data_IF_958090466492
#
_entry.id   IF_958090466492
#
_cell.length_a   1.000
_cell.length_b   1.000
_cell.length_c   1.000
_cell.angle_alpha   90.00
_cell.angle_beta   90.00
_cell.angle_gamma   90.00
#
_symmetry.space_group_name_H-M   'P 1'
#
loop_
_entity.id
_entity.type
_entity.pdbx_description
1 polymer ?
#
# COMPACT_ATOMS: atom_id res chain seq x y z
N UNK A 1 -2.13 -3.82 1.51
CA UNK A 1 -0.39 -3.52 0.95
C UNK A 1 0.37 -4.39 0.84
N UNK A 2 1.60 -4.55 0.55
CA UNK A 2 2.45 -5.37 0.02
C UNK A 2 2.87 -5.88 0.98
N UNK A 3 3.31 -4.94 2.02
CA UNK A 3 3.87 -5.64 3.46
C UNK A 3 2.97 -6.79 4.30
N UNK A 4 1.70 -6.51 3.73
CA UNK A 4 0.27 -7.65 4.73
C UNK A 4 0.47 -8.82 3.45
N UNK A 5 0.38 -8.38 2.36
CA UNK A 5 -0.37 -8.89 1.57
C UNK A 5 -0.34 -10.56 1.56
N UNK A 6 0.58 -11.29 2.06
CA UNK A 6 0.76 -12.80 2.15
C UNK A 6 0.00 -13.40 3.50
N UNK A 7 -0.66 -12.34 4.33
CA UNK A 7 -0.87 -12.55 5.64
C UNK A 7 -2.87 -12.71 4.89
N UNK A 8 -3.13 -12.25 3.87
CA UNK A 8 -4.32 -11.78 3.43
C UNK A 8 -4.71 -13.13 2.45
N UNK A 9 -3.44 -13.43 1.72
CA UNK A 9 -3.53 -14.38 0.73
C UNK A 9 -3.55 -15.61 1.71
N UNK A 10 -3.14 -16.03 3.21
CA UNK A 10 -2.87 -17.17 3.16
C UNK A 10 -4.42 -17.37 4.17
N UNK A 11 -4.73 -16.29 4.93
CA UNK A 11 -6.02 -16.40 5.44
C UNK A 11 -7.26 -16.95 4.68
N UNK A 12 -7.60 -15.84 3.52
CA UNK A 12 -8.44 -15.76 2.47
C UNK A 12 -8.43 -17.34 2.17
N UNK A 13 -7.33 -17.75 1.41
CA UNK A 13 -7.17 -19.16 1.04
C UNK A 13 -7.36 -19.88 1.86
N UNK A 14 -7.44 -20.51 2.81
CA UNK A 14 -7.59 -21.38 4.06
C UNK A 14 -9.06 -21.46 4.12
N UNK A 15 -9.44 -20.11 4.50
CA UNK A 15 -10.94 -20.17 4.99
C UNK A 15 -12.25 -20.33 3.62
N UNK A 16 -11.75 -20.05 2.72
CA UNK A 16 -12.50 -19.84 1.54
C UNK A 16 -12.02 -20.29 0.05
N UNK A 17 -10.91 -21.47 0.26
CA UNK A 17 -10.58 -21.66 -1.15
C UNK A 17 -10.43 -21.07 -2.17
N UNK A 18 -10.52 -19.25 -1.65
CA UNK A 18 -10.37 -18.53 -2.93
C UNK A 18 -9.00 -17.80 -2.77
N UNK A 19 -8.14 -17.21 -4.32
CA UNK A 19 -7.51 -16.70 -4.55
C UNK A 19 -7.33 -15.45 -4.12
N UNK A 20 -6.72 -14.89 -3.04
CA UNK A 20 -6.86 -13.43 -2.57
C UNK A 20 -5.71 -12.44 -3.65
N UNK A 21 -6.31 -11.76 -4.71
CA UNK A 21 -5.96 -10.67 -5.65
C UNK A 21 -5.31 -9.49 -4.55
N UNK A 22 -6.15 -8.90 -3.75
CA UNK A 22 -5.81 -7.80 -3.51
C UNK A 22 -5.77 -6.36 -4.56
N UNK A 23 -6.04 -5.16 -3.43
CA UNK A 23 -5.59 -3.97 -4.26
C UNK A 23 -4.81 -2.87 -3.83
N UNK A 24 -4.08 -1.95 -4.52
CA UNK A 24 -3.86 -1.43 -3.41
C UNK A 24 -4.48 -0.09 -2.21
N UNK A 25 -3.93 -0.28 -1.28
CA UNK A 25 -5.15 0.52 -0.26
C UNK A 25 -5.12 1.82 -0.40
N UNK A 26 -6.79 2.10 -0.75
CA UNK A 26 -7.38 3.60 -1.11
C UNK A 26 -7.39 4.21 0.03
N UNK A 27 -8.77 5.31 0.45
CA UNK A 27 -9.24 6.12 1.70
C UNK A 27 -10.58 5.84 1.08
N UNK A 28 -11.45 4.57 1.26
CA UNK A 28 -12.80 4.23 1.06
C UNK A 28 -13.15 3.46 2.43
N UNK A 29 -12.43 3.48 3.68
CA UNK A 29 -12.46 3.17 4.68
C UNK A 29 -11.83 3.38 6.14
N UNK A 30 -11.69 3.12 6.76
CA UNK A 30 -10.92 3.70 8.08
C UNK A 30 -9.59 3.61 8.36
N UNK A 31 -9.13 3.81 7.32
CA UNK A 31 -7.86 3.98 7.16
C UNK A 31 -6.58 5.20 8.02
N UNK A 32 -7.12 5.18 8.86
CA UNK A 32 -6.87 6.61 9.32
C UNK A 32 -5.53 6.38 9.84
N UNK A 33 -4.74 5.45 10.29
CA UNK A 33 -3.34 5.34 10.99
C UNK A 33 -2.04 5.44 9.60
N UNK A 34 -2.48 5.84 8.66
CA UNK A 34 -1.48 5.24 7.11
C UNK A 34 -0.22 6.89 7.11
N UNK A 35 -0.68 7.88 7.98
CA UNK A 35 0.08 9.08 8.39
C UNK A 35 1.19 8.52 8.93
N UNK A 36 0.69 7.62 10.42
CA UNK A 36 1.66 7.62 11.33
C UNK A 36 2.18 6.38 11.17
N UNK A 37 2.15 5.40 10.06
CA UNK A 37 3.03 4.76 9.27
C UNK A 37 2.61 3.12 10.08
N UNK A 38 1.41 2.82 10.15
CA UNK A 38 0.77 1.23 10.36
C UNK A 38 0.22 1.04 9.08
N UNK A 39 0.31 -0.25 8.69
CA UNK A 39 0.26 -0.92 7.61
C UNK A 39 -1.68 -1.61 7.88
N UNK A 40 -2.39 -1.66 6.94
CA UNK A 40 -3.88 -2.01 6.20
C UNK A 40 -3.55 -3.41 5.74
N UNK A 41 -4.14 -3.98 6.20
CA UNK A 41 -4.78 -5.42 5.83
C UNK A 41 -6.39 -5.65 5.62
N UNK A 42 -6.96 -5.84 4.37
CA UNK A 42 -8.43 -5.73 4.60
C UNK A 42 -9.11 -4.36 4.14
N UNK A 43 -10.16 -3.97 4.06
CA UNK A 43 -11.37 -2.94 3.66
C UNK A 43 -12.91 -3.82 3.64
N UNK A 44 -12.85 -4.33 2.78
CA UNK A 44 -14.12 -4.98 2.13
C UNK A 44 -13.98 -6.48 2.12
N UNK A 45 -14.30 -7.38 2.68
CA UNK A 45 -14.85 -8.84 2.00
C UNK A 45 -15.84 -8.87 1.69
N UNK A 46 -16.47 -10.55 1.04
CA UNK A 46 -17.83 -10.57 0.83
C UNK A 46 -18.25 -9.45 -0.43
N UNK A 47 -17.14 -8.83 -1.65
CA UNK A 47 -17.80 -8.46 -2.56
C UNK A 47 -18.66 -9.35 -3.72
N UNK A 48 -19.65 -8.29 -4.31
CA UNK A 48 -19.96 -8.82 -5.36
C UNK A 48 -19.58 -9.02 -6.52
N UNK A 49 -19.67 -10.24 -7.62
CA UNK A 49 -19.12 -10.44 -8.80
C UNK A 49 -18.83 -8.97 -9.58
N UNK A 50 -18.43 -8.26 -10.38
CA UNK A 50 -17.84 -7.06 -11.13
C UNK A 50 -19.09 -7.14 -12.23
N UNK A 51 -19.49 -8.20 -12.85
CA UNK A 51 -20.86 -8.58 -13.99
C UNK A 51 -22.03 -8.50 -13.18
N UNK A 52 -22.14 -8.99 -11.52
CA UNK A 52 -23.32 -9.43 -10.77
C UNK A 52 -24.37 -8.61 -11.24
N UNK A 53 -25.48 -8.81 -10.54
CA UNK A 53 -26.72 -7.47 -11.25
C UNK A 53 -26.89 -6.94 -9.70
N UNK A 54 -26.37 -7.31 -8.75
CA UNK A 54 -26.09 -6.52 -7.42
C UNK A 54 -24.54 -5.97 -6.80
N UNK A 55 -24.37 -5.75 -7.98
CA UNK A 55 -23.12 -4.98 -7.54
C UNK A 55 -23.16 -3.33 -7.82
N UNK A 56 -22.79 -2.70 -6.69
CA UNK A 56 -23.07 -1.17 -6.66
C UNK A 56 -22.03 0.00 -7.13
N UNK A 57 -20.79 -1.26 -7.77
CA UNK A 57 -19.66 -0.87 -8.60
C UNK A 57 -19.40 0.74 -8.15
N UNK A 58 -19.22 0.78 -6.83
CA UNK A 58 -18.88 2.45 -6.52
C UNK A 58 -17.67 2.19 -6.06
N UNK A 59 -16.84 1.38 -5.43
CA UNK A 59 -14.86 0.84 -6.25
C UNK A 59 -14.86 1.10 -7.16
N UNK A 60 -14.87 0.91 -8.05
CA UNK A 60 -14.65 0.96 -9.57
C UNK A 60 -13.58 2.52 -9.65
N UNK A 61 -13.97 3.31 -9.30
CA UNK A 61 -13.16 4.86 -9.43
C UNK A 61 -11.89 4.31 -8.53
N UNK A 62 -11.79 3.15 -7.43
CA UNK A 62 -10.37 3.02 -6.78
C UNK A 62 -9.50 2.27 -7.55
N UNK A 63 -9.76 1.71 -8.90
CA UNK A 63 -9.20 0.91 -9.31
C UNK A 63 -9.50 -0.56 -9.14
N UNK A 64 -10.85 -0.99 -8.63
CA UNK A 64 -10.86 -2.14 -8.03
C UNK A 64 -11.59 -2.82 -9.09
N UNK A 65 -11.46 -4.02 -9.58
CA UNK A 65 -11.97 -5.11 -10.38
C UNK A 65 -13.02 -5.98 -9.98
N UNK A 66 -13.46 -5.46 -8.54
CA UNK A 66 -14.85 -6.34 -7.98
C UNK A 66 -15.72 -5.43 -8.26
N UNK A 67 -17.50 -5.85 -8.04
CA UNK A 67 -18.19 -5.44 -7.90
C UNK A 67 -18.71 -4.53 -6.92
N UNK A 68 -17.90 -4.60 -5.84
CA UNK A 68 -17.73 -4.12 -4.82
C UNK A 68 -18.85 -4.39 -3.83
N UNK A 69 -19.81 -3.16 -3.09
CA UNK A 69 -21.22 -3.91 -1.98
C UNK A 69 -22.06 -3.85 -2.89
N UNK A 70 -23.38 -4.58 -2.32
CA UNK A 70 -24.75 -4.08 -3.15
C UNK A 70 -24.92 -2.92 -3.26
N UNK A 71 -25.76 -3.13 -4.64
CA UNK A 71 -26.36 -1.58 -4.85
C UNK A 71 -27.19 -1.12 -3.72
N UNK A 72 -27.58 -1.69 -2.46
CA UNK A 72 -28.35 -1.00 -1.56
C UNK A 72 -27.43 -0.51 -0.85
N UNK A 73 -25.88 -0.31 -0.28
CA UNK A 73 -25.20 0.11 0.24
C UNK A 73 -25.63 1.53 0.28
N UNK A 74 -25.42 1.72 1.89
CA UNK A 74 -26.12 3.84 1.87
C UNK A 74 -27.36 4.35 1.10
N UNK A 75 -28.29 3.30 1.22
CA UNK A 75 -29.82 3.05 0.88
C UNK A 75 -30.81 2.53 1.93
N UNK A 76 -32.16 3.34 2.22
CA UNK A 76 -32.59 2.64 2.83
C UNK A 76 -32.72 1.32 2.51
N UNK A 77 -32.86 0.65 1.64
CA UNK A 77 -32.87 -0.70 1.26
C UNK A 77 -31.56 -1.81 1.67
N UNK A 78 -30.79 -1.46 2.45
CA UNK A 78 -29.76 -2.07 2.63
C UNK A 78 -30.27 -2.37 4.63
N UNK A 79 -31.15 -3.43 4.40
CA UNK A 79 -31.72 -4.28 5.04
C UNK A 79 -31.25 -5.37 5.83
N UNK A 80 -31.83 -6.27 6.99
CA UNK A 80 -31.34 -7.76 7.42
C UNK A 80 -31.68 -9.13 6.39
N UNK A 81 -32.63 -8.53 4.99
CA UNK A 81 -33.12 -9.11 4.25
C UNK A 81 -31.58 -9.51 3.54
N UNK A 82 -31.04 -8.64 3.33
CA UNK A 82 -29.64 -8.62 2.30
C UNK A 82 -28.10 -9.82 3.20
N UNK A 83 -28.56 -9.90 4.07
CA UNK A 83 -27.72 -10.38 5.06
C UNK A 83 -27.46 -11.49 4.45
N UNK A 84 -26.35 -12.07 4.64
CA UNK A 84 -25.73 -14.03 4.62
C UNK A 84 -25.15 -14.04 5.92
N UNK A 85 -26.20 -14.70 6.59
CA UNK A 85 -25.11 -15.39 8.00
C UNK A 85 -24.10 -16.05 7.67
N UNK A 86 -23.63 -17.00 6.73
CA UNK A 86 -22.39 -17.66 6.39
C UNK A 86 -21.33 -17.08 6.51
N UNK A 87 -21.71 -15.99 5.14
CA UNK A 87 -20.79 -14.42 4.56
C UNK A 87 -19.93 -14.08 6.06
N UNK A 88 -21.08 -13.42 7.20
CA UNK A 88 -20.75 -12.65 8.13
C UNK A 88 -19.94 -13.71 8.63
N UNK A 89 -20.02 -15.09 9.29
CA UNK A 89 -19.68 -15.94 9.89
C UNK A 89 -18.07 -15.85 9.49
N UNK A 90 -17.51 -16.47 7.99
CA UNK A 90 -16.53 -17.12 7.18
C UNK A 90 -15.76 -15.25 7.47
N UNK A 91 -16.26 -13.91 7.25
CA UNK A 91 -15.41 -13.10 7.45
C UNK A 91 -15.19 -12.26 8.49
N UNK A 92 -16.03 -12.87 9.35
CA UNK A 92 -15.27 -12.14 11.14
C UNK A 92 -14.04 -13.84 11.54
N UNK A 93 -14.09 -14.69 10.72
CA UNK A 93 -13.26 -15.58 11.28
C UNK A 93 -11.95 -15.11 10.14
N UNK A 94 -12.38 -14.62 9.23
CA UNK A 94 -11.10 -13.96 8.33
C UNK A 94 -10.04 -13.15 9.03
N UNK A 95 -11.40 -12.28 10.07
CA UNK A 95 -10.56 -10.92 10.27
C UNK A 95 -9.72 -11.82 11.77
N UNK A 96 -10.33 -12.72 12.39
CA UNK A 96 -9.75 -13.49 13.73
C UNK A 96 -8.15 -13.94 13.54
N UNK A 97 -8.32 -14.64 12.55
CA UNK A 97 -7.55 -15.33 12.00
C UNK A 97 -6.47 -14.77 11.38
N UNK A 98 -6.25 -13.23 10.45
CA UNK A 98 -5.36 -12.08 10.71
C UNK A 98 -5.07 -11.64 11.90
N UNK A 99 -5.65 -10.96 12.69
CA UNK A 99 -5.45 -10.93 13.82
C UNK A 99 -4.51 -11.91 14.32
N UNK A 100 -5.28 -13.09 14.76
CA UNK A 100 -4.31 -14.34 15.64
C UNK A 100 -3.07 -14.22 14.95
N UNK A 101 -2.44 -14.19 13.78
CA UNK A 101 -1.21 -14.60 13.17
C UNK A 101 -0.17 -13.40 13.53
N UNK A 102 -1.52 -12.50 13.30
CA UNK A 102 -0.30 -11.53 13.99
C UNK A 102 0.04 -10.74 15.57
N UNK A 103 -0.75 -11.47 15.88
CA UNK A 103 -0.38 -11.33 17.96
C UNK A 103 0.09 -12.60 17.86
N UNK A 104 0.34 -13.47 17.50
CA UNK A 104 0.99 -14.88 18.06
C UNK A 104 2.36 -15.40 17.03
N UNK A 105 2.63 -14.73 16.28
CA UNK A 105 3.73 -14.87 15.16
C UNK A 105 4.65 -14.69 16.18
N UNK A 106 5.68 -15.52 16.48
CA UNK A 106 7.49 -14.97 17.31
C UNK A 106 8.13 -13.85 16.30
N UNK A 107 7.93 -14.12 14.59
CA UNK A 107 8.49 -12.76 14.28
C UNK A 107 7.93 -12.42 13.30
N UNK A 108 7.20 -10.50 13.45
CA UNK A 108 5.58 -9.98 12.87
C UNK A 108 5.84 -10.66 11.11
N UNK A 109 4.32 -11.04 10.66
CA UNK A 109 4.78 -11.31 9.15
C UNK A 109 4.73 -10.62 8.11
N UNK A 110 5.37 -9.82 8.76
CA UNK A 110 5.77 -8.63 7.76
C UNK A 110 6.84 -8.16 6.70
N UNK A 111 6.30 -8.12 5.27
CA UNK A 111 6.98 -8.46 4.14
C UNK A 111 7.10 -6.93 3.30
N UNK A 112 8.58 -6.15 4.62
CA UNK A 112 8.75 -4.87 3.48
C UNK A 112 9.62 -5.16 2.32
N UNK A 113 10.22 -6.29 2.31
CA UNK A 113 11.07 -6.61 0.89
C UNK A 113 10.11 -6.57 -0.48
N UNK A 114 8.82 -7.17 -0.22
CA UNK A 114 7.58 -7.12 -1.67
C UNK A 114 7.53 -5.35 -1.41
N UNK A 115 7.52 -4.41 -0.38
CA UNK A 115 7.47 -2.91 -0.56
C UNK A 115 8.23 -2.62 -1.35
N UNK A 116 9.67 -2.57 -1.10
CA UNK A 116 10.56 -2.20 -1.63
C UNK A 116 10.85 -3.03 -2.75
N UNK A 117 10.63 -4.34 -3.19
CA UNK A 117 10.55 -4.30 -4.93
C UNK A 117 9.47 -3.68 -6.06
N UNK A 118 8.04 -3.50 -5.24
CA UNK A 118 7.24 -2.88 -5.55
C UNK A 118 7.77 -1.53 -6.33
N UNK A 119 8.19 -0.57 -5.19
CA UNK A 119 8.70 0.48 -5.45
C UNK A 119 9.93 0.71 -6.25
N UNK A 120 10.94 -0.49 -6.62
CA UNK A 120 11.96 -0.41 -6.98
C UNK A 120 11.14 -0.44 -8.87
N UNK A 121 10.46 -1.64 -8.92
CA UNK A 121 9.43 -2.11 -10.28
C UNK A 121 8.76 -0.54 -10.91
N UNK A 122 8.08 0.24 -9.98
CA UNK A 122 7.37 1.70 -10.40
C UNK A 122 8.56 2.75 -10.73
N UNK A 123 9.62 2.68 -9.37
CA UNK A 123 10.84 3.91 -9.88
C UNK A 123 11.44 3.30 -11.00
N UNK A 124 11.53 2.30 -11.62
CA UNK A 124 12.36 1.85 -13.37
C UNK A 124 11.41 1.82 -14.01
N UNK A 125 9.87 1.57 -14.19
CA UNK A 125 9.27 2.37 -14.92
C UNK A 125 8.64 3.90 -15.24
N UNK A 126 9.07 4.82 -13.97
CA UNK A 126 8.79 6.29 -14.30
C UNK A 126 10.45 6.34 -14.85
N UNK A 127 11.53 6.14 -14.49
CA UNK A 127 12.79 6.31 -15.30
C UNK A 127 12.75 6.29 -16.63
N UNK A 128 12.32 5.27 -17.10
CA UNK A 128 12.34 5.05 -18.61
C UNK A 128 11.41 6.29 -19.24
N UNK A 129 10.18 6.31 -18.51
CA UNK A 129 9.22 7.61 -19.23
C UNK A 129 10.22 9.08 -18.96
N UNK A 130 10.88 9.10 -18.07
CA UNK A 130 11.84 10.65 -17.69
C UNK A 130 12.67 10.38 -18.40
N UNK A 131 13.14 9.69 -18.92
CA UNK A 131 14.58 9.85 -20.07
C UNK A 131 15.57 10.56 -19.09
N UNK A 132 16.44 11.36 -19.95
CA UNK A 132 17.23 12.36 -19.71
C UNK A 132 16.68 13.29 -18.79
N UNK A 133 15.65 13.56 -18.71
CA UNK A 133 14.50 14.73 -18.17
C UNK A 133 15.03 15.10 -16.46
N UNK A 134 15.02 13.55 -15.82
CA UNK A 134 15.13 13.67 -14.18
C UNK A 134 15.44 12.32 -14.11
N UNK A 135 16.14 12.39 -13.17
CA UNK A 135 16.70 10.96 -12.56
C UNK A 135 16.72 10.50 -11.43
N UNK A 136 16.06 9.37 -11.19
CA UNK A 136 15.72 8.57 -10.03
C UNK A 136 16.64 7.04 -9.73
N UNK A 137 17.29 7.00 -10.72
CA UNK A 137 18.22 5.71 -10.37
C UNK A 137 18.86 5.47 -9.24
N UNK A 138 19.35 6.78 -8.43
CA UNK A 138 19.33 6.28 -6.68
C UNK A 138 18.43 5.93 -5.82
N UNK A 139 17.28 6.15 -6.44
CA UNK A 139 16.02 5.68 -5.44
C UNK A 139 16.03 4.43 -5.82
N UNK A 140 15.82 4.15 -7.22
CA UNK A 140 16.10 2.48 -7.60
C UNK A 140 17.09 1.86 -6.72
N UNK A 141 18.35 2.01 -6.78
CA UNK A 141 19.58 1.43 -6.19
C UNK A 141 19.36 1.28 -4.55
N UNK A 142 19.31 2.72 -3.73
CA UNK A 142 18.30 1.92 -2.70
C UNK A 142 16.61 1.16 -2.22
N UNK A 143 16.41 1.40 -2.85
CA UNK A 143 15.16 0.17 -2.65
C UNK A 143 15.69 -1.21 -3.01
N UNK A 144 16.38 -1.21 -3.71
CA UNK A 144 17.05 -2.44 -4.27
C UNK A 144 17.85 -3.08 -3.45
N UNK A 145 18.84 -2.46 -2.44
CA UNK A 145 19.23 -2.68 -1.36
C UNK A 145 18.41 -2.68 0.10
N UNK A 146 17.59 -1.89 -0.05
CA UNK A 146 16.87 -2.09 1.42
C UNK A 146 15.73 -3.75 1.09
N UNK A 147 15.44 -4.10 -0.02
CA UNK A 147 14.79 -5.27 -0.30
C UNK A 147 15.13 -6.58 0.13
N UNK A 148 16.67 -6.23 -0.83
CA UNK A 148 17.56 -7.05 -0.14
C UNK A 148 18.51 -7.40 1.60
N UNK A 149 18.35 -6.20 2.27
CA UNK A 149 18.54 -5.73 3.52
C UNK A 149 17.38 -6.52 4.56
N UNK A 150 16.30 -6.61 4.03
CA UNK A 150 14.72 -6.71 4.65
C UNK A 150 14.67 -8.05 4.35
N UNK A 151 15.13 -8.71 3.19
CA UNK A 151 14.68 -10.32 3.14
C UNK A 151 15.76 -11.13 3.90
N UNK A 152 16.42 -10.11 4.36
CA UNK A 152 17.49 -11.29 5.38
C UNK A 152 17.33 -10.77 6.89
N UNK A 153 16.73 -9.67 7.35
CA UNK A 153 16.48 -9.38 8.45
C UNK A 153 15.73 -10.40 9.98
N UNK A 154 14.42 -11.24 8.76
CA UNK A 154 13.54 -12.15 9.50
C UNK A 154 14.67 -13.52 9.51
N UNK A 155 15.38 -13.78 8.51
CA UNK A 155 15.99 -14.98 9.00
C UNK A 155 17.30 -14.74 10.00
N UNK A 156 17.92 -13.72 10.20
CA UNK A 156 19.38 -13.50 10.97
C UNK A 156 19.28 -12.82 12.39
N UNK A 157 18.07 -12.01 12.39
CA UNK A 157 17.73 -11.19 13.47
C UNK A 157 17.19 -12.08 14.77
N UNK A 158 17.89 -11.60 15.59
CA UNK A 158 16.77 -12.32 16.97
C UNK A 158 15.42 -11.64 17.21
N UNK A 159 14.16 -12.34 16.91
CA UNK A 159 12.87 -11.95 16.83
C UNK A 159 12.56 -10.44 17.36
N UNK A 160 12.83 -10.07 18.82
CA UNK A 160 12.84 -8.62 19.30
C UNK A 160 13.06 -7.93 18.41
N UNK A 161 14.36 -8.02 18.13
CA UNK A 161 15.09 -7.14 16.84
C UNK A 161 14.55 -6.62 15.48
N UNK A 162 14.18 -8.04 15.23
CA UNK A 162 13.21 -8.04 14.11
C UNK A 162 12.37 -7.25 14.09
N UNK A 163 11.38 -7.62 14.73
CA UNK A 163 10.10 -7.11 15.14
C UNK A 163 10.05 -5.50 15.15
N UNK A 164 10.66 -5.02 15.83
CA UNK A 164 11.56 -3.58 16.39
C UNK A 164 11.67 -2.91 14.98
N UNK A 165 12.27 -3.30 14.30
CA UNK A 165 13.09 -2.87 12.82
C UNK A 165 11.44 -3.02 11.90
N UNK A 166 11.28 -4.12 11.42
CA UNK A 166 9.63 -4.49 10.97
C UNK A 166 8.52 -3.17 11.18
N UNK A 167 8.11 -3.07 12.47
CA UNK A 167 7.58 -1.57 12.61
C UNK A 167 8.07 -0.69 12.26
N UNK A 168 9.09 -0.22 12.71
CA UNK A 168 9.79 1.39 12.23
C UNK A 168 9.78 1.28 10.87
N UNK A 169 10.19 -0.06 9.95
CA UNK A 169 9.93 0.29 8.59
C UNK A 169 8.81 0.45 8.22
N UNK A 170 7.48 0.70 8.43
CA UNK A 170 6.13 1.06 8.53
C UNK A 170 6.17 2.15 8.76
N UNK A 171 6.47 2.61 10.17
CA UNK A 171 6.64 4.17 10.19
C UNK A 171 7.21 5.70 9.81
N UNK A 172 8.11 4.85 8.71
CA UNK A 172 9.37 5.41 7.69
C UNK A 172 8.37 5.25 6.57
N UNK A 173 8.41 4.36 5.62
CA UNK A 173 7.72 4.03 4.23
C UNK A 173 6.51 4.58 3.95
N UNK A 174 5.74 3.68 5.23
CA UNK A 174 4.02 3.88 4.58
C UNK A 174 3.56 5.40 4.63
N UNK A 175 3.89 6.38 5.55
CA UNK A 175 3.47 7.74 5.40
C UNK A 175 3.73 8.41 4.00
N UNK A 176 5.44 8.10 3.89
CA UNK A 176 5.79 8.55 2.37
C UNK A 176 5.71 8.33 1.03
N UNK A 177 4.78 6.82 1.21
CA UNK A 177 3.93 6.03 0.08
C UNK A 177 2.54 6.81 0.45
N UNK A 178 1.87 6.83 1.36
CA UNK A 178 0.28 6.70 1.59
C UNK A 178 -0.26 7.65 1.98
N UNK A 179 0.81 8.79 2.25
CA UNK A 179 -0.13 9.63 2.67
C UNK A 179 0.76 11.44 1.76
N UNK A 180 0.17 12.86 1.71
CA UNK A 180 0.64 13.98 0.97
C UNK A 180 0.96 14.94 1.81
N UNK A 181 0.15 14.98 3.34
CA UNK A 181 -0.08 15.69 4.25
C UNK A 181 0.97 15.26 5.54
N UNK A 182 1.12 13.81 5.36
CA UNK A 182 2.64 13.64 6.34
C UNK A 182 1.71 12.88 7.25
N UNK A 183 2.62 12.75 8.58
CA UNK A 183 1.93 12.95 9.72
C UNK A 183 1.02 13.26 10.81
N UNK A 184 1.09 14.89 10.93
CA UNK A 184 0.05 15.15 11.66
C UNK A 184 -0.84 15.76 11.05
N UNK A 185 -1.48 15.06 9.90
CA UNK A 185 -2.68 15.68 9.60
C UNK A 185 -3.29 14.38 8.33
N UNK A 186 -4.40 15.05 8.03
CA UNK A 186 -5.60 14.32 7.05
C UNK A 186 -5.71 14.15 5.27
N UNK A 187 -5.03 13.29 4.56
CA UNK A 187 -5.25 13.89 3.10
C UNK A 187 -6.96 13.54 2.52
N UNK A 188 -7.59 14.43 2.07
CA UNK A 188 -8.80 13.88 1.32
C UNK A 188 -9.17 12.33 1.13
N UNK A 189 -10.32 11.99 1.63
CA UNK A 189 -10.67 10.81 0.63
C UNK A 189 -10.85 10.47 -0.32
N UNK A 190 -9.89 11.04 -1.54
CA UNK A 190 -9.54 10.34 -2.88
C UNK A 190 -7.98 9.03 -3.14
N UNK A 191 -8.50 8.71 -4.33
CA UNK A 191 -6.90 8.28 -4.60
C UNK A 191 -6.05 8.32 -4.75
N UNK A 192 -5.17 7.39 -4.19
CA UNK A 192 -3.85 7.70 -3.58
C UNK A 192 -2.87 7.66 -4.57
N UNK A 193 -2.09 8.18 -5.43
CA UNK A 193 -1.10 8.03 -6.64
C UNK A 193 0.01 7.25 -6.29
N UNK A 194 -0.14 6.37 -7.11
CA UNK A 194 1.32 6.05 -6.98
C UNK A 194 2.60 6.46 -7.15
N UNK A 195 3.60 5.64 -6.57
CA UNK A 195 4.84 7.23 -6.83
C UNK A 195 4.49 8.57 -5.61
N UNK A 196 3.39 8.42 -5.47
CA UNK A 196 2.97 9.58 -4.22
C UNK A 196 4.21 10.75 -4.15
N UNK A 197 5.03 10.75 -3.72
CA UNK A 197 6.31 11.35 -3.81
C UNK A 197 6.81 12.08 -4.87
N UNK A 198 7.02 11.13 -6.04
CA UNK A 198 7.21 11.24 -7.20
C UNK A 198 6.07 11.74 -8.34
N UNK A 199 4.49 12.08 -7.77
CA UNK A 199 3.81 12.33 -8.05
C UNK A 199 4.06 13.58 -9.68
N UNK A 200 4.75 14.74 -9.35
CA UNK A 200 5.26 15.69 -10.00
C UNK A 200 6.62 15.50 -10.82
N UNK A 201 6.85 14.20 -10.34
CA UNK A 201 7.96 13.61 -11.59
C UNK A 201 7.45 13.10 -12.36
N UNK A 202 6.69 12.17 -12.47
CA UNK A 202 5.46 11.59 -13.45
C UNK A 202 4.69 12.43 -14.52
N UNK A 203 4.23 13.92 -13.71
CA UNK A 203 3.71 14.88 -14.79
C UNK A 203 4.96 15.84 -15.62
N UNK A 204 6.01 15.39 -15.11
CA UNK A 204 7.33 16.28 -15.75
C UNK A 204 7.88 14.89 -16.82
N UNK A 205 7.34 14.17 -16.74
CA UNK A 205 7.35 13.00 -17.56
C UNK A 205 6.33 13.31 -19.08
N UNK A 206 5.43 14.23 -18.64
CA UNK A 206 4.48 14.28 -20.21
C UNK A 206 4.56 15.90 -20.09
N UNK A 207 5.17 16.25 -19.73
CA UNK A 207 4.75 18.12 -20.05
C UNK A 207 5.55 18.65 -21.05
N UNK A 208 5.28 19.75 -21.70
CA UNK A 208 6.64 20.63 -22.53
C UNK A 208 7.72 21.01 -22.37
N UNK A 209 8.77 20.41 -22.13
CA UNK A 209 10.47 20.73 -21.90
C UNK A 209 10.52 22.27 -21.66
N UNK A 210 9.96 22.99 -22.76
CA UNK A 210 10.26 24.46 -22.56
C UNK A 210 9.19 25.12 -22.02
N UNK A 211 8.40 24.68 -21.64
CA UNK A 211 7.19 25.37 -20.55
C UNK A 211 8.19 25.85 -18.75
N UNK A 212 7.00 26.93 -18.73
CA UNK A 212 7.29 27.01 -17.39
C UNK A 212 6.77 26.18 -15.93
N UNK A 213 5.39 25.63 -16.32
CA UNK A 213 5.33 24.03 -16.19
C UNK A 213 6.22 23.00 -15.44
N UNK A 214 7.19 23.03 -17.12
CA UNK A 214 8.32 22.00 -17.01
C UNK A 214 9.16 22.45 -15.80
N UNK A 215 9.75 23.86 -15.04
CA UNK A 215 10.31 23.81 -14.43
C UNK A 215 9.83 23.77 -13.00
N UNK A 216 9.04 24.13 -13.01
CA UNK A 216 8.14 24.27 -11.73
C UNK A 216 7.97 22.63 -11.28
N UNK A 217 7.70 21.74 -12.18
CA UNK A 217 7.07 20.09 -11.86
C UNK A 217 8.77 19.84 -11.31
N UNK A 218 9.87 20.06 -12.23
CA UNK A 218 11.60 20.00 -12.00
C UNK A 218 11.87 20.14 -10.50
N UNK A 219 11.62 21.05 -10.40
CA UNK A 219 11.86 21.89 -8.53
C UNK A 219 11.17 20.61 -7.83
N UNK A 220 9.71 20.66 -7.85
CA UNK A 220 8.65 19.59 -7.10
C UNK A 220 9.32 18.11 -7.42
N UNK A 221 9.68 17.56 -8.22
CA UNK A 221 10.23 16.57 -8.44
C UNK A 221 11.78 16.11 -7.29
N UNK A 222 12.54 16.95 -7.50
CA UNK A 222 14.04 17.17 -6.77
C UNK A 222 13.34 17.32 -5.33
N UNK A 223 12.08 17.89 -4.58
CA UNK A 223 12.04 18.16 -3.75
C UNK A 223 11.30 16.15 -3.02
N UNK A 224 10.22 15.29 -3.70
CA UNK A 224 9.88 14.46 -3.65
C UNK A 224 11.05 13.69 -3.81
N UNK A 225 11.73 13.58 -4.76
CA UNK A 225 13.06 12.32 -4.67
C UNK A 225 13.65 12.49 -3.40
N UNK A 226 14.32 13.66 -2.80
CA UNK A 226 14.97 13.59 -1.79
C UNK A 226 14.06 13.20 -0.60
N UNK A 227 12.68 13.94 -0.86
CA UNK A 227 11.90 13.08 0.61
C UNK A 227 12.13 11.50 0.48
N UNK A 228 11.96 10.68 -0.67
CA UNK A 228 11.93 9.18 -1.06
C UNK A 228 13.40 8.89 -0.51
N UNK A 229 14.48 9.60 -1.37
CA UNK A 229 15.45 9.03 -0.59
C UNK A 229 16.20 9.05 0.59
N UNK A 230 15.86 9.99 1.92
CA UNK A 230 15.64 10.59 3.55
C UNK A 230 14.77 8.73 3.68
N UNK A 231 13.75 8.74 3.27
CA UNK A 231 12.67 7.70 3.76
C UNK A 231 13.50 6.44 3.24
N UNK A 232 14.21 5.64 2.55
CA UNK A 232 14.67 4.69 1.91
C UNK A 232 15.99 4.59 3.01
N UNK A 233 17.12 5.71 2.81
CA UNK A 233 17.88 5.87 3.83
C UNK A 233 18.03 5.77 5.29
N UNK A 234 17.03 6.42 5.63
CA UNK A 234 16.33 5.94 6.90
C UNK A 234 15.79 4.53 7.79
N UNK A 235 14.98 4.12 6.40
CA UNK A 235 14.66 2.33 6.56
C UNK A 235 15.65 1.63 6.35
N UNK A 236 16.94 1.83 5.66
CA UNK A 236 17.93 0.88 5.70
C UNK A 236 18.70 1.08 6.82
N UNK A 237 18.94 2.25 7.79
CA UNK A 237 19.73 2.69 8.81
C UNK A 237 18.84 1.96 9.92
N UNK A 238 17.36 1.72 9.69
CA UNK A 238 16.92 0.96 11.39
C UNK A 238 16.82 -0.71 10.97
N UNK A 239 17.54 -1.23 10.13
CA UNK A 239 17.96 -2.32 9.80
C UNK A 239 18.87 -2.90 10.56
N UNK A 240 20.12 -1.64 10.01
CA UNK A 240 21.34 -2.06 10.61
C UNK A 240 21.60 -1.70 12.36
N UNK A 241 20.60 -1.29 13.11
CA UNK A 241 20.78 -1.23 14.60
C UNK A 241 19.83 -2.27 15.47
#
# INVERSE_FOLDING_TARGET
MPETWAIGAQVIAALTGQQYRGSRVGRSGDQSLLGIGVPSLFMTLSEHPADGPDASRDFAITGSTAGGLGWWWHTPEDTLDKLDPAALIRDAQVYAAAVHILCTSLVLPLDYSATARELAAELRTLQAKLGDRFDVSDCIGEADRLQAEVAQLAKEAPPAVANRALMRLGRILIPVLYTQAGRFDHDPATSIPHLLPLVEASRLAGSDPASDEAKALHIAAVRGRNRLLQALGEARRCISQ
#
